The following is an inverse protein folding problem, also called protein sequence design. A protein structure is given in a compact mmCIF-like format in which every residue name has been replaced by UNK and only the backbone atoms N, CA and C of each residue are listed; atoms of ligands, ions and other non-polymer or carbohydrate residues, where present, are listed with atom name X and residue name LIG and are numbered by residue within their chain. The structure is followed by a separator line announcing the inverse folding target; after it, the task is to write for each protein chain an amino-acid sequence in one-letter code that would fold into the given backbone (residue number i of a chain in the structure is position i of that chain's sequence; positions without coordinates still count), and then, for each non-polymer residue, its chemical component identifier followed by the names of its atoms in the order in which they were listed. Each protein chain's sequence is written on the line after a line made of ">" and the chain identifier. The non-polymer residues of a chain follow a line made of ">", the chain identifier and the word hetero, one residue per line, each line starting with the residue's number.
data_IF_216992153868
#
_entry.id   IF_216992153868
#
_cell.length_a   1.000
_cell.length_b   1.000
_cell.length_c   1.000
_cell.angle_alpha   90.00
_cell.angle_beta   90.00
_cell.angle_gamma   90.00
#
_symmetry.space_group_name_H-M   'P 1'
#
loop_
_entity.id
_entity.type
_entity.pdbx_description
1 polymer ?
#
# COMPACT_ATOMS: atom_id res chain seq x y z
N UNK A 1 -7.66 -53.79 0.26
CA UNK A 1 -8.74 -53.12 -0.48
C UNK A 1 -8.34 -51.35 0.48
N UNK A 2 -8.19 -50.28 -0.60
CA UNK A 2 -7.38 -49.41 0.03
C UNK A 2 -6.18 -49.20 -0.27
N UNK A 3 -5.66 -47.70 -1.08
CA UNK A 3 -5.26 -47.59 -2.36
C UNK A 3 -3.99 -46.84 -2.77
N UNK A 4 -3.24 -47.52 -3.58
CA UNK A 4 -1.82 -46.67 -4.34
C UNK A 4 -2.19 -45.12 -4.40
N UNK A 5 -1.53 -44.34 -4.11
CA UNK A 5 -1.02 -43.21 -4.75
C UNK A 5 0.59 -42.86 -5.52
N UNK A 6 0.39 -42.25 -6.57
CA UNK A 6 2.33 -42.61 -6.80
C UNK A 6 2.50 -41.45 -6.86
N UNK A 7 3.94 -41.15 -6.80
CA UNK A 7 4.86 -39.85 -6.63
C UNK A 7 4.69 -38.57 -7.58
N UNK A 8 4.55 -37.58 -7.14
CA UNK A 8 5.80 -36.32 -7.40
C UNK A 8 6.10 -36.09 -6.47
N UNK A 9 7.49 -35.75 -6.06
CA UNK A 9 8.42 -35.16 -5.03
C UNK A 9 8.64 -33.68 -5.67
N UNK A 10 8.39 -32.79 -5.16
CA UNK A 10 8.98 -31.51 -4.93
C UNK A 10 9.57 -31.49 -3.25
N UNK A 11 11.09 -31.81 -3.53
CA UNK A 11 11.91 -30.87 -2.58
C UNK A 11 11.44 -30.21 -1.28
N UNK A 12 11.87 -30.96 -0.16
CA UNK A 12 11.70 -30.50 1.32
C UNK A 12 12.99 -29.41 1.23
N UNK A 13 12.78 -27.94 1.58
CA UNK A 13 13.53 -27.26 2.27
C UNK A 13 13.25 -26.81 3.23
N UNK A 14 13.10 -27.16 4.10
CA UNK A 14 13.61 -26.81 6.22
C UNK A 14 12.63 -25.59 6.30
N UNK A 15 11.78 -26.10 7.42
CA UNK A 15 11.07 -25.26 8.37
C UNK A 15 12.23 -24.57 9.31
N UNK A 16 12.13 -23.12 9.25
CA UNK A 16 12.39 -22.53 10.96
C UNK A 16 11.84 -21.49 11.06
N UNK A 17 10.71 -21.98 12.05
CA UNK A 17 10.09 -20.94 12.70
C UNK A 17 10.77 -20.16 14.14
N UNK A 18 11.06 -18.52 13.39
CA UNK A 18 11.57 -17.70 14.69
C UNK A 18 11.05 -16.29 14.36
N UNK A 19 10.42 -16.29 15.95
CA UNK A 19 9.60 -14.89 15.88
C UNK A 19 8.84 -13.83 15.25
N UNK A 20 7.91 -13.80 15.06
CA UNK A 20 7.11 -12.82 14.71
C UNK A 20 7.09 -11.85 15.73
N UNK A 21 7.69 -10.38 15.92
CA UNK A 21 7.34 -9.84 16.95
C UNK A 21 6.16 -9.40 16.90
N UNK A 22 5.10 -9.24 17.66
CA UNK A 22 4.45 -8.83 17.97
C UNK A 22 3.90 -7.43 16.94
N UNK A 23 2.83 -7.22 15.97
CA UNK A 23 2.59 -5.73 15.53
C UNK A 23 2.47 -4.99 16.32
N UNK A 24 2.71 -4.27 17.31
CA UNK A 24 2.70 -2.99 17.85
C UNK A 24 1.61 -1.57 17.45
N UNK A 25 0.86 -2.14 16.54
CA UNK A 25 -0.47 -1.27 16.04
C UNK A 25 -1.83 -2.25 15.14
N UNK A 26 -2.51 -2.49 16.23
CA UNK A 26 -3.83 -2.82 16.30
C UNK A 26 -3.83 -1.86 15.06
N UNK A 27 -4.83 -2.04 14.09
CA UNK A 27 -5.78 -0.77 13.02
C UNK A 27 -6.39 -0.38 13.72
N UNK A 28 -6.55 0.84 14.19
CA UNK A 28 -7.66 1.89 14.81
C UNK A 28 -9.11 1.47 13.70
N UNK A 29 -10.33 1.25 14.35
CA UNK A 29 -11.57 1.68 12.82
C UNK A 29 -11.24 2.87 12.45
N UNK A 30 -11.44 3.28 11.33
CA UNK A 30 -11.44 4.76 10.36
C UNK A 30 -13.05 5.03 10.37
N UNK A 31 -13.62 6.18 10.83
CA UNK A 31 -14.63 6.17 10.79
C UNK A 31 -14.79 6.85 9.11
N UNK A 32 -16.78 6.24 9.00
CA UNK A 32 -16.82 6.42 7.59
C UNK A 32 -16.21 8.03 7.18
N UNK A 33 -15.56 8.25 5.73
CA UNK A 33 -15.69 9.26 5.05
C UNK A 33 -16.29 9.77 4.45
N UNK A 34 -16.62 11.54 4.78
CA UNK A 34 -17.78 12.19 3.94
C UNK A 34 -17.52 12.56 2.54
N UNK A 35 -19.15 12.63 1.74
CA UNK A 35 -19.04 12.69 0.42
C UNK A 35 -18.51 14.22 0.36
N UNK A 36 -17.49 15.15 -0.23
CA UNK A 36 -17.43 16.30 -0.47
C UNK A 36 -16.76 15.86 -1.94
N UNK A 37 -17.26 17.52 -2.62
CA UNK A 37 -16.78 17.91 -4.04
C UNK A 37 -15.17 18.61 -3.41
N UNK A 38 -13.96 17.79 -3.95
CA UNK A 38 -12.80 18.32 -3.46
C UNK A 38 -12.53 20.11 -4.08
N UNK A 39 -12.89 20.87 -3.39
CA UNK A 39 -12.27 22.17 -3.13
C UNK A 39 -10.76 21.45 -3.05
N UNK A 40 -9.68 22.16 -3.82
CA UNK A 40 -8.27 21.68 -3.79
C UNK A 40 -7.73 22.37 -2.93
N UNK A 41 -7.26 21.59 -2.29
CA UNK A 41 -6.85 21.82 -0.95
C UNK A 41 -5.30 22.89 -1.44
N UNK A 42 -4.99 24.08 -0.52
CA UNK A 42 -3.87 24.91 -0.94
C UNK A 42 -2.71 24.18 -0.46
N UNK A 43 -1.48 24.60 -1.71
CA UNK A 43 -0.10 24.04 -1.87
C UNK A 43 0.19 23.78 -0.01
N UNK A 44 0.72 24.52 -0.05
CA UNK A 44 1.16 24.42 1.96
C UNK A 44 0.48 23.34 2.55
N UNK A 45 -0.91 23.10 2.55
CA UNK A 45 -1.35 21.96 3.12
C UNK A 45 -1.10 21.05 2.63
N UNK A 46 -0.74 20.76 1.17
CA UNK A 46 -0.26 19.44 0.46
C UNK A 46 1.20 19.09 1.39
N UNK A 47 2.05 19.56 1.43
CA UNK A 47 3.35 19.59 1.75
C UNK A 47 2.91 19.18 3.17
N UNK A 48 2.52 19.66 4.26
CA UNK A 48 2.26 19.03 5.26
C UNK A 48 1.88 17.44 5.64
N UNK A 49 0.84 17.12 4.64
CA UNK A 49 0.29 16.00 4.13
C UNK A 49 1.08 14.95 4.07
N UNK A 50 2.15 15.62 2.78
CA UNK A 50 3.29 14.56 2.28
C UNK A 50 4.04 14.58 3.70
N UNK A 51 4.07 15.33 4.41
CA UNK A 51 5.01 15.12 5.53
C UNK A 51 4.76 13.88 6.54
N UNK A 52 3.41 13.55 6.19
CA UNK A 52 2.96 12.61 7.56
C UNK A 52 2.51 11.48 6.46
N UNK A 53 3.35 11.17 5.07
CA UNK A 53 3.46 10.02 4.62
C UNK A 53 4.88 9.38 5.40
N UNK A 54 5.00 7.83 5.76
CA UNK A 54 6.14 7.32 5.73
C UNK A 54 7.04 7.53 4.24
N UNK A 55 8.38 7.26 4.29
CA UNK A 55 8.99 6.86 2.92
C UNK A 55 8.51 6.25 2.41
N UNK A 56 8.38 4.62 2.86
CA UNK A 56 7.25 3.35 1.67
C UNK A 56 6.06 4.05 1.20
N UNK A 57 5.28 4.74 2.06
CA UNK A 57 4.32 5.59 1.75
C UNK A 57 4.02 6.19 0.06
N UNK A 58 5.59 7.02 0.51
CA UNK A 58 6.47 7.88 -0.63
C UNK A 58 6.79 7.44 -2.09
N UNK A 59 7.37 6.81 -1.85
CA UNK A 59 8.05 5.33 -2.78
C UNK A 59 6.89 4.45 -3.52
N UNK A 60 5.26 4.28 -2.83
CA UNK A 60 4.36 3.42 -3.60
C UNK A 60 3.62 4.47 -3.75
N UNK A 61 3.23 5.93 -3.79
CA UNK A 61 2.91 7.01 -4.42
C UNK A 61 3.23 7.40 -5.27
N UNK A 62 4.90 7.41 -5.39
CA UNK A 62 5.28 7.81 -6.65
C UNK A 62 5.04 6.72 -8.01
N UNK A 63 5.41 5.40 -7.47
CA UNK A 63 5.15 4.62 -8.72
C UNK A 63 3.79 4.46 -9.27
N UNK A 64 2.54 4.57 -8.31
CA UNK A 64 1.14 5.03 -8.65
C UNK A 64 1.09 6.21 -9.39
N UNK A 65 1.62 7.81 -9.17
CA UNK A 65 1.44 8.36 -9.86
C UNK A 65 2.36 8.24 -11.45
N UNK A 66 3.68 7.38 -11.43
CA UNK A 66 4.25 7.10 -12.91
C UNK A 66 2.99 6.28 -13.75
N UNK A 67 1.71 5.61 -12.83
CA UNK A 67 0.83 4.90 -13.66
C UNK A 67 0.76 3.24 -13.41
N UNK A 68 1.85 3.05 -12.48
CA UNK A 68 2.20 0.98 -12.04
C UNK A 68 0.41 0.94 -11.58
N UNK A 69 0.48 -0.35 -11.22
CA UNK A 69 -0.87 -1.30 -11.08
C UNK A 69 0.18 -1.50 -9.65
N UNK A 70 -0.92 -1.98 -8.78
CA UNK A 70 -0.38 -2.12 -7.59
C UNK A 70 0.39 -3.84 -7.40
N UNK A 71 -0.01 -4.65 -8.48
CA UNK A 71 0.77 -5.85 -9.01
C UNK A 71 2.27 -5.88 -9.18
N UNK A 72 2.50 -4.77 -10.20
CA UNK A 72 3.74 -4.38 -10.68
C UNK A 72 4.56 -3.59 -9.76
N UNK A 73 4.18 -2.46 -8.71
CA UNK A 73 4.49 -1.73 -7.65
C UNK A 73 4.80 -2.95 -6.71
N UNK A 74 4.78 -4.32 -6.08
CA UNK A 74 4.59 -5.25 -5.69
C UNK A 74 5.83 -5.86 -6.04
N UNK A 75 6.21 -5.82 -7.57
CA UNK A 75 6.88 -6.72 -7.72
C UNK A 75 8.49 -5.63 -8.24
N UNK A 76 8.74 -4.37 -8.13
CA UNK A 76 9.47 -3.39 -7.81
C UNK A 76 10.01 -3.26 -6.81
N UNK A 77 9.01 -3.06 -6.10
CA UNK A 77 9.39 -3.20 -4.01
C UNK A 77 9.43 -4.21 -3.68
N UNK A 78 9.78 -5.33 -3.81
CA UNK A 78 9.76 -5.96 -3.63
C UNK A 78 8.83 -6.76 -2.50
N UNK A 79 7.59 -7.00 -2.65
CA UNK A 79 6.16 -7.05 -1.78
C UNK A 79 5.20 -7.53 -2.06
N UNK A 80 4.48 -8.13 -1.34
CA UNK A 80 3.33 -8.22 -1.93
C UNK A 80 2.19 -7.50 -2.39
N UNK A 81 0.83 -7.62 -3.43
CA UNK A 81 0.42 -6.75 -3.90
C UNK A 81 -0.42 -6.05 -3.18
N UNK A 82 -0.81 -7.48 -1.77
CA UNK A 82 -2.02 -6.88 -0.96
C UNK A 82 -1.39 -5.75 -0.10
N UNK A 83 -0.03 -6.15 0.59
CA UNK A 83 1.21 -4.94 1.19
C UNK A 83 0.52 -3.69 0.00
N UNK A 84 0.63 -3.50 -1.02
CA UNK A 84 0.77 -2.55 -1.76
C UNK A 84 -0.46 -1.89 -1.53
N UNK A 85 -1.65 -2.50 -2.05
CA UNK A 85 -3.13 -1.73 -0.91
C UNK A 85 -3.52 -1.15 0.30
N UNK A 86 -2.64 -2.27 0.98
CA UNK A 86 -2.28 -1.56 2.32
C UNK A 86 -2.10 -0.15 2.66
N UNK A 87 -0.62 -0.19 2.10
CA UNK A 87 -0.40 1.37 2.08
C UNK A 87 -0.75 2.09 1.01
N UNK A 88 -1.38 1.80 0.29
CA UNK A 88 -2.37 2.30 -0.51
C UNK A 88 -3.41 3.33 0.28
N UNK A 89 -4.22 2.19 1.00
CA UNK A 89 -5.15 2.89 1.81
C UNK A 89 -4.76 4.05 3.36
N UNK A 90 -3.51 3.72 3.36
CA UNK A 90 -3.07 4.57 4.77
C UNK A 90 -2.69 5.62 4.12
N UNK A 91 -2.21 5.87 2.44
CA UNK A 91 -1.94 7.07 1.83
C UNK A 91 -3.14 8.12 1.56
N UNK A 92 -4.43 7.06 1.82
CA UNK A 92 -5.75 8.06 1.21
C UNK A 92 -6.16 8.63 2.30
N UNK A 93 -6.04 7.89 3.52
CA UNK A 93 -6.27 8.52 4.80
C UNK A 93 -5.65 9.57 5.19
N UNK A 94 -4.46 9.66 5.01
CA UNK A 94 -3.51 10.82 5.45
C UNK A 94 -3.69 11.80 4.51
N UNK A 95 -3.65 11.93 3.14
CA UNK A 95 -3.96 12.57 1.89
C UNK A 95 -5.41 13.34 1.87
N UNK A 96 -6.52 12.17 2.86
CA UNK A 96 -7.91 12.61 3.12
C UNK A 96 -8.36 12.24 1.34
N UNK A 97 -7.92 11.61 0.69
CA UNK A 97 -8.57 11.09 -0.92
C UNK A 97 -9.36 10.22 -0.80
N UNK A 98 -10.18 9.84 -1.87
CA UNK A 98 -11.21 8.61 -1.69
C UNK A 98 -10.53 7.62 -2.54
N UNK A 99 -9.51 7.86 -4.08
CA UNK A 99 -9.36 7.24 -4.96
C UNK A 99 -8.29 7.66 -5.32
N UNK A 100 -7.51 6.38 -6.30
CA UNK A 100 -6.37 6.20 -7.03
C UNK A 100 -6.07 7.80 -7.89
N UNK A 101 -7.10 8.09 -8.65
CA UNK A 101 -6.92 9.25 -9.70
C UNK A 101 -6.57 10.63 -8.53
N UNK A 102 -7.31 10.96 -7.06
CA UNK A 102 -6.97 11.92 -6.31
C UNK A 102 -5.81 11.70 -5.82
N UNK A 103 -5.50 11.01 -5.57
CA UNK A 103 -4.19 10.29 -4.92
C UNK A 103 -2.61 10.57 -6.18
N UNK A 104 -3.09 10.24 -7.04
CA UNK A 104 -2.16 11.05 -8.06
C UNK A 104 -2.39 12.83 -8.54
N UNK A 105 -3.57 12.91 -8.75
CA UNK A 105 -3.22 14.29 -9.07
C UNK A 105 -2.42 14.74 -8.07
N UNK A 106 -2.98 14.96 -6.69
CA UNK A 106 -1.87 15.56 -5.48
C UNK A 106 -0.49 14.82 -5.42
N UNK A 107 0.03 13.76 -5.81
CA UNK A 107 1.47 13.26 -6.24
C UNK A 107 2.22 14.44 -7.16
N UNK A 108 1.39 14.45 -8.21
CA UNK A 108 1.67 15.38 -9.70
C UNK A 108 1.82 16.96 -8.88
N UNK A 109 0.56 17.50 -7.81
CA UNK A 109 0.48 18.67 -7.31
C UNK A 109 1.64 18.89 -6.36
N UNK A 110 2.88 17.91 -5.99
CA UNK A 110 3.87 17.92 -4.72
C UNK A 110 5.22 17.41 -5.88
N UNK A 111 5.00 17.38 -6.92
CA UNK A 111 6.25 17.19 -7.73
C UNK A 111 6.77 15.69 -7.49
N UNK A 112 6.06 14.83 -7.52
CA UNK A 112 6.66 13.31 -7.18
C UNK A 112 6.29 12.28 -8.23
N UNK A 113 6.40 12.90 -9.20
CA UNK A 113 6.64 12.13 -10.68
C UNK A 113 7.46 12.48 -11.30
#
# INVERSE_FOLDING_TARGET
>A
MAPAYPASALDASVRRAAAYPEPAHAPRPQPPLPPHPLRPLPVPALFERANELTEREKEVLQWIAEGRTSREVGLILSIAERTVKFHLRNIYAKLNVLNRTQAVSIANRMNLG
#
